data_IF_149500253868
#
_entry.id   IF_149500253868
#
_cell.length_a   1.000
_cell.length_b   1.000
_cell.length_c   1.000
_cell.angle_alpha   90.00
_cell.angle_beta   90.00
_cell.angle_gamma   90.00
#
_symmetry.space_group_name_H-M   'P 1'
#
loop_
_entity.id
_entity.type
_entity.pdbx_description
1 polymer ?
#
# COMPACT_ATOMS: atom_id res chain seq x y z
N UNK A 1 29.47 -10.54 9.66
CA UNK A 1 28.71 -9.94 8.40
C UNK A 1 27.60 -8.61 8.96
N UNK A 2 27.49 -7.35 8.49
CA UNK A 2 26.49 -6.13 8.96
C UNK A 2 25.27 -6.35 8.58
N UNK A 3 24.25 -6.63 9.17
CA UNK A 3 22.74 -6.77 9.23
C UNK A 3 22.36 -5.72 8.00
N UNK A 4 21.98 -6.30 6.98
CA UNK A 4 20.70 -5.02 5.98
C UNK A 4 19.82 -5.34 5.79
N UNK A 5 18.97 -4.38 5.04
CA UNK A 5 17.46 -4.62 4.87
C UNK A 5 17.16 -5.36 3.73
N UNK A 6 18.17 -6.45 3.00
CA UNK A 6 18.19 -6.85 1.91
C UNK A 6 17.33 -8.19 2.81
N UNK A 7 16.37 -9.27 2.60
CA UNK A 7 15.38 -9.99 3.07
C UNK A 7 14.32 -9.57 3.76
N UNK A 8 14.00 -8.32 3.96
CA UNK A 8 12.88 -7.80 4.74
C UNK A 8 11.95 -6.81 3.47
N UNK A 9 10.56 -7.34 3.43
CA UNK A 9 10.14 -6.04 2.27
C UNK A 9 9.68 -4.80 3.43
N UNK A 10 9.11 -3.68 2.49
CA UNK A 10 8.86 -2.96 2.89
C UNK A 10 7.60 -3.01 3.71
N UNK A 11 6.65 -3.80 4.09
CA UNK A 11 5.76 -3.83 4.77
C UNK A 11 6.36 -4.20 6.02
N UNK A 12 7.55 -4.59 6.53
CA UNK A 12 8.17 -4.96 7.62
C UNK A 12 8.99 -3.96 8.35
N UNK A 13 8.80 -3.50 9.40
CA UNK A 13 9.40 -2.22 10.40
C UNK A 13 11.02 -2.48 9.70
N UNK A 14 11.39 -3.90 9.87
CA UNK A 14 13.07 -3.84 9.83
C UNK A 14 13.55 -3.10 8.58
N UNK A 15 12.72 -3.17 7.85
CA UNK A 15 13.26 -2.99 6.41
C UNK A 15 13.54 -0.93 6.48
N UNK A 16 12.71 -0.31 7.23
CA UNK A 16 13.36 1.29 6.97
C UNK A 16 13.89 1.10 8.46
N UNK A 17 14.34 0.20 9.43
CA UNK A 17 15.35 0.36 10.35
C UNK A 17 16.64 0.38 10.11
N UNK A 18 16.91 -0.93 9.15
CA UNK A 18 18.38 -1.06 8.68
C UNK A 18 18.67 -0.25 7.31
N UNK A 19 18.06 0.70 7.31
CA UNK A 19 18.37 1.58 6.28
C UNK A 19 17.49 1.26 4.67
N UNK A 20 16.62 1.08 4.76
CA UNK A 20 15.81 0.54 3.48
C UNK A 20 14.92 1.78 2.72
N UNK A 21 15.54 1.85 1.74
CA UNK A 21 14.68 3.07 0.67
C UNK A 21 13.56 3.01 1.11
N UNK A 22 13.34 4.37 1.03
CA UNK A 22 11.71 4.96 1.11
C UNK A 22 11.23 4.99 -0.56
N UNK A 23 10.56 3.79 -0.32
CA UNK A 23 9.54 3.31 -1.51
C UNK A 23 8.56 4.35 -2.21
N UNK A 24 8.52 5.05 -2.98
CA UNK A 24 7.70 6.27 -3.86
C UNK A 24 6.24 5.84 -4.33
N UNK A 25 5.26 6.36 -3.86
CA UNK A 25 4.20 6.14 -4.22
C UNK A 25 4.21 5.30 -5.61
N UNK A 26 4.55 6.02 -7.00
CA UNK A 26 4.36 5.43 -7.94
C UNK A 26 4.90 3.87 -8.34
N UNK A 27 6.03 3.72 -7.30
CA UNK A 27 6.74 2.34 -7.52
C UNK A 27 5.72 1.68 -6.69
N UNK A 28 5.12 1.69 -5.27
CA UNK A 28 4.01 1.45 -4.90
C UNK A 28 2.97 0.85 -5.54
N UNK A 29 2.44 1.86 -6.32
CA UNK A 29 1.23 0.96 -7.37
C UNK A 29 2.07 0.07 -8.37
N UNK A 30 3.34 0.47 -9.02
CA UNK A 30 3.63 -0.37 -9.58
C UNK A 30 4.06 -1.42 -9.03
N UNK A 31 4.58 -1.83 -8.04
CA UNK A 31 4.22 -3.38 -7.18
C UNK A 31 3.02 -3.87 -7.20
N UNK A 32 2.11 -3.22 -6.71
CA UNK A 32 0.36 -3.75 -6.39
C UNK A 32 -0.08 -4.31 -7.48
N UNK A 33 0.56 -3.26 -8.89
CA UNK A 33 -0.10 -3.24 -10.50
C UNK A 33 0.89 -5.14 -10.49
N UNK A 34 1.84 -5.40 -10.25
CA UNK A 34 2.89 -6.62 -11.00
C UNK A 34 2.47 -7.52 -10.25
N UNK A 35 1.74 -7.00 -9.29
CA UNK A 35 1.29 -8.95 -8.48
C UNK A 35 0.25 -9.36 -8.76
N UNK A 36 -0.30 -10.73 -8.26
CA UNK A 36 -1.23 -11.38 -7.82
C UNK A 36 -1.89 -10.86 -6.66
N UNK A 37 -1.81 -9.67 -6.02
CA UNK A 37 -2.25 -9.26 -5.05
C UNK A 37 -3.64 -8.49 -5.45
N UNK A 38 -4.74 -9.31 -4.43
CA UNK A 38 -5.72 -8.45 -4.99
C UNK A 38 -6.18 -7.62 -3.53
N UNK A 39 -5.31 -7.71 -2.85
CA UNK A 39 -5.44 -7.16 -1.53
C UNK A 39 -6.84 -7.53 -0.15
N UNK A 40 -6.66 -7.17 0.55
CA UNK A 40 -7.80 -7.94 1.69
C UNK A 40 -9.32 -7.37 1.08
N UNK A 41 -9.53 -6.59 0.23
CA UNK A 41 -11.09 -6.71 -0.02
C UNK A 41 -11.81 -7.85 -1.19
N UNK A 42 -10.39 -8.41 -1.78
CA UNK A 42 -10.84 -8.98 -3.15
C UNK A 42 -12.55 -9.88 -2.64
N UNK A 43 -12.27 -10.25 -1.69
CA UNK A 43 -13.77 -11.04 -1.77
C UNK A 43 -14.91 -9.95 -1.41
N UNK A 44 -15.00 -8.75 -0.75
CA UNK A 44 -15.96 -7.90 -1.07
C UNK A 44 -16.21 -7.49 -2.61
N UNK A 45 -15.52 -7.23 -3.29
CA UNK A 45 -15.29 -7.08 -4.37
C UNK A 45 -15.75 -7.84 -5.29
N UNK A 46 -15.39 -8.78 -5.57
CA UNK A 46 -15.99 -10.15 -6.05
C UNK A 46 -16.84 -10.28 -5.84
N UNK A 47 -17.77 -10.51 -4.50
CA UNK A 47 -19.35 -10.34 -4.37
C UNK A 47 -20.10 -9.68 -4.68
N UNK A 48 -19.42 -8.50 -4.47
CA UNK A 48 -20.51 -7.53 -5.38
C UNK A 48 -20.19 -7.42 -6.97
N UNK A 49 -19.53 -8.19 -7.55
CA UNK A 49 -19.17 -8.44 -8.89
C UNK A 49 -20.25 -9.58 -9.24
N UNK A 50 -20.53 -10.51 -8.48
CA UNK A 50 -21.69 -11.41 -8.53
C UNK A 50 -23.16 -11.02 -8.59
N UNK A 51 -23.61 -9.76 -8.05
CA UNK A 51 -24.62 -9.15 -8.31
C UNK A 51 -25.64 -9.02 -9.65
N UNK A 52 -26.44 -9.32 -9.66
CA UNK A 52 -27.43 -8.51 -10.98
C UNK A 52 -27.59 -7.23 -10.87
N UNK A 53 -27.17 -6.64 -12.56
CA UNK A 53 -27.53 -5.02 -12.63
C UNK A 53 -28.94 -4.59 -11.88
N UNK A 54 -29.15 -3.32 -11.40
CA UNK A 54 -28.30 -2.54 -11.16
C UNK A 54 -27.47 -2.62 -9.91
N UNK A 55 -27.41 -3.01 -9.20
CA UNK A 55 -26.85 -3.76 -7.83
C UNK A 55 -25.31 -4.06 -8.11
N UNK A 56 -25.32 -4.62 -8.99
CA UNK A 56 -23.87 -4.79 -9.19
C UNK A 56 -23.08 -3.19 -9.33
N UNK A 57 -23.72 -2.25 -10.45
CA UNK A 57 -22.83 -1.35 -10.83
C UNK A 57 -22.53 -0.38 -9.30
N UNK A 58 -23.85 -0.18 -8.54
CA UNK A 58 -24.13 0.71 -7.64
C UNK A 58 -23.24 0.22 -6.30
N UNK A 59 -22.90 -1.15 -5.67
CA UNK A 59 -22.06 -1.70 -5.21
C UNK A 59 -20.95 -1.51 -5.31
N UNK A 60 -20.24 -1.62 -7.03
CA UNK A 60 -19.03 -1.67 -6.93
C UNK A 60 -18.68 -0.12 -7.07
N UNK A 61 -19.52 0.68 -7.22
CA UNK A 61 -19.17 2.68 -7.49
C UNK A 61 -19.19 3.35 -5.90
N UNK A 62 -19.78 2.18 -4.76
CA UNK A 62 -19.80 2.84 -3.24
C UNK A 62 -18.34 2.16 -3.15
N UNK A 63 -18.15 1.00 -3.14
CA UNK A 63 -16.93 0.57 -2.78
C UNK A 63 -15.21 0.75 -3.25
N UNK A 64 -15.40 1.84 -4.76
CA UNK A 64 -14.85 2.25 -5.47
C UNK A 64 -14.50 3.64 -5.00
N UNK A 65 -15.34 4.26 -4.14
CA UNK A 65 -15.29 5.65 -3.87
C UNK A 65 -14.98 5.42 -2.16
N UNK A 66 -14.96 4.61 -1.60
CA UNK A 66 -14.41 4.35 0.19
C UNK A 66 -12.88 4.33 -0.19
N UNK A 67 -12.09 2.54 -1.46
CA UNK A 67 -11.03 2.39 -1.56
C UNK A 67 -10.32 3.78 -1.60
N UNK A 68 -10.70 4.50 -2.68
CA UNK A 68 -10.35 5.55 -3.00
C UNK A 68 -10.20 6.67 -1.98
N UNK A 69 -11.29 6.97 -1.55
CA UNK A 69 -11.35 7.75 -0.28
C UNK A 69 -9.68 7.35 1.28
N UNK A 70 -9.71 5.89 1.28
CA UNK A 70 -8.93 5.94 2.42
C UNK A 70 -7.80 5.64 1.60
N UNK A 71 -7.30 5.48 0.54
CA UNK A 71 -5.94 5.37 -0.60
C UNK A 71 -5.58 6.25 -0.47
N UNK A 72 -6.34 8.06 -0.38
CA UNK A 72 -6.18 9.01 -0.32
C UNK A 72 -5.11 9.37 1.22
N UNK A 73 -5.72 8.92 1.99
CA UNK A 73 -6.10 9.29 3.62
C UNK A 73 -4.44 8.56 4.10
N UNK A 74 -4.16 7.09 3.38
CA UNK A 74 -2.95 6.51 3.56
C UNK A 74 -1.66 7.33 2.81
N UNK A 75 -1.95 7.32 1.34
CA UNK A 75 -0.87 8.36 0.93
C UNK A 75 -0.83 9.65 1.61
N UNK A 76 -1.37 10.24 1.83
CA UNK A 76 -1.04 11.72 2.96
C UNK A 76 -0.21 11.23 3.98
N UNK A 77 -0.77 10.67 4.92
CA UNK A 77 -0.24 9.69 6.17
C UNK A 77 1.15 9.51 5.51
N UNK A 78 1.70 8.59 4.96
CA UNK A 78 2.68 7.83 4.35
C UNK A 78 3.86 8.93 3.80
N UNK A 79 3.85 10.03 3.11
CA UNK A 79 4.10 10.82 2.79
C UNK A 79 4.83 11.95 4.01
N UNK A 80 4.03 11.68 4.95
CA UNK A 80 4.51 12.59 5.76
C UNK A 80 5.43 11.77 6.81
N UNK A 81 5.08 10.48 7.36
CA UNK A 81 6.01 9.61 7.56
C UNK A 81 7.56 9.34 6.99
N UNK A 82 7.04 9.59 5.56
CA UNK A 82 8.63 9.13 4.94
C UNK A 82 9.40 10.57 5.11
N UNK A 83 8.41 11.66 4.88
CA UNK A 83 9.54 13.05 5.37
C UNK A 83 10.21 12.73 6.58
N UNK A 84 9.13 12.37 7.57
CA UNK A 84 9.91 12.24 9.02
C UNK A 84 11.27 11.67 8.91
N UNK A 85 11.13 10.42 8.18
CA UNK A 85 12.21 9.29 8.29
C UNK A 85 13.64 9.93 7.41
N UNK A 86 13.42 11.23 6.43
CA UNK A 86 14.29 11.73 5.91
C UNK A 86 15.00 12.62 6.66
N UNK A 87 14.29 13.17 7.57
CA UNK A 87 14.60 13.93 8.39
C UNK A 87 15.39 13.18 9.23
N UNK A 88 15.11 12.40 10.01
CA UNK A 88 15.50 11.67 10.98
C UNK A 88 17.07 11.01 10.98
N UNK A 89 16.90 10.50 9.07
CA UNK A 89 18.30 10.39 8.75
C UNK A 89 19.35 11.10 8.71
N UNK A 90 19.06 12.38 8.19
CA UNK A 90 19.90 13.10 8.27
C UNK A 90 20.09 14.12 9.24
N UNK A 91 19.37 13.66 10.85
CA UNK A 91 20.11 14.33 11.84
C UNK A 91 20.88 13.56 12.44
N UNK A 92 20.35 12.60 12.48
CA UNK A 92 21.16 11.46 13.18
C UNK A 92 22.79 10.67 13.19
N UNK A 93 23.03 10.71 12.14
CA UNK A 93 24.13 10.01 11.38
C UNK A 93 23.20 8.42 11.43
N UNK A 94 24.04 7.21 10.92
CA UNK A 94 23.99 6.08 11.11
C UNK A 94 24.46 5.61 12.49
N UNK A 95 23.82 5.76 13.54
CA UNK A 95 23.77 5.74 15.26
C UNK A 95 24.70 4.15 14.66
N UNK A 96 25.86 3.35 15.48
CA UNK A 96 26.28 2.40 15.49
C UNK A 96 25.38 1.25 16.00
N UNK A 97 24.55 1.73 17.55
CA UNK A 97 24.12 0.94 18.61
C UNK A 97 22.29 0.94 17.84
N UNK A 98 22.08 -0.30 16.91
CA UNK A 98 20.92 -0.96 16.84
C UNK A 98 20.06 -1.81 17.93
N UNK A 99 19.37 -0.95 18.95
CA UNK A 99 18.45 -2.06 19.97
C UNK A 99 17.16 -2.35 19.32
N UNK A 100 16.77 -1.53 18.73
CA UNK A 100 14.94 -2.33 18.78
C UNK A 100 14.66 -0.85 17.05
N UNK A 101 13.61 -1.50 16.73
CA UNK A 101 12.50 -0.62 15.82
C UNK A 101 11.83 0.40 16.50
N UNK A 102 11.99 1.66 16.11
CA UNK A 102 11.14 2.43 16.54
C UNK A 102 9.59 3.06 16.05
N UNK A 103 8.84 3.23 16.71
CA UNK A 103 7.37 3.70 16.50
C UNK A 103 7.48 3.99 14.98
N UNK A 104 8.45 4.89 14.27
CA UNK A 104 8.23 5.19 12.97
C UNK A 104 8.86 4.17 11.84
N UNK A 105 9.43 3.70 11.93
CA UNK A 105 9.69 2.33 11.31
C UNK A 105 8.49 1.30 11.41
N UNK A 106 8.19 0.93 12.60
CA UNK A 106 6.41 0.28 12.47
C UNK A 106 5.41 1.43 11.84
N UNK A 107 5.18 2.26 12.28
CA UNK A 107 4.26 3.38 11.54
C UNK A 107 4.45 3.41 10.37
N UNK A 108 5.39 3.58 9.55
CA UNK A 108 5.54 3.68 8.02
C UNK A 108 5.39 2.27 7.40
N UNK A 109 6.02 0.84 7.89
CA UNK A 109 6.36 -0.03 7.31
C UNK A 109 4.19 -0.46 7.29
N UNK A 110 3.12 -0.35 8.10
CA UNK A 110 2.04 -0.56 8.23
C UNK A 110 1.40 0.41 7.07
N UNK A 111 1.77 1.50 7.17
CA UNK A 111 0.98 2.59 5.99
C UNK A 111 1.62 2.26 4.59
N UNK A 112 2.89 1.59 4.61
CA UNK A 112 3.23 1.17 3.46
C UNK A 112 2.17 0.08 3.19
N UNK A 113 1.96 -0.84 3.76
CA UNK A 113 0.79 -2.19 3.78
C UNK A 113 -1.05 -1.75 3.11
N UNK A 114 -1.04 -0.03 3.55
CA UNK A 114 -2.11 0.24 3.30
C UNK A 114 -2.29 0.27 2.01
N UNK A 115 -1.28 1.75 1.54
CA UNK A 115 -0.81 2.32 0.70
C UNK A 115 -0.95 1.00 -0.63
N UNK A 116 -0.07 -0.23 -0.30
CA UNK A 116 -0.10 -1.11 -1.25
C UNK A 116 -1.32 -1.92 -1.72
N UNK A 117 -2.12 -2.22 -0.33
CA UNK A 117 -3.45 -2.57 -0.55
C UNK A 117 -4.78 -1.69 -1.39
N UNK A 118 -4.62 -0.79 -0.77
CA UNK A 118 -5.35 0.29 -1.52
C UNK A 118 -5.29 0.41 -3.38
N UNK A 119 -3.87 0.23 -3.93
CA UNK A 119 -3.44 0.11 -5.11
C UNK A 119 -4.34 -1.21 -5.52
N UNK A 120 -3.43 -2.23 -4.77
CA UNK A 120 -4.25 -3.74 -4.94
C UNK A 120 -6.00 -3.84 -5.63
N UNK A 121 -6.56 -3.02 -4.55
CA UNK A 121 -7.95 -3.20 -4.98
C UNK A 121 -8.88 -2.36 -5.91
N UNK A 122 -7.90 -1.00 -6.48
CA UNK A 122 -8.03 -0.51 -7.54
C UNK A 122 -7.84 -1.00 -8.70
N UNK A 123 -6.33 -1.89 -8.79
CA UNK A 123 -6.52 -2.45 -9.91
C UNK A 123 -7.62 -3.65 -10.24
N UNK A 124 -7.98 -4.01 -9.01
CA UNK A 124 -9.16 -5.32 -9.24
C UNK A 124 -10.14 -4.50 -9.85
N UNK A 125 -10.93 -3.79 -9.07
CA UNK A 125 -11.87 -2.87 -9.67
C UNK A 125 -11.82 -2.25 -11.05
N UNK A 126 -10.61 -1.66 -11.25
CA UNK A 126 -10.40 -1.57 -12.90
C UNK A 126 -10.29 -2.89 -13.61
N UNK A 127 -9.91 -4.01 -13.33
CA UNK A 127 -10.23 -5.14 -14.30
C UNK A 127 -11.40 -5.36 -14.14
N UNK A 128 -12.70 -5.57 -13.44
CA UNK A 128 -13.32 -6.29 -13.46
C UNK A 128 -14.69 -4.97 -14.33
N UNK A 129 -14.31 -3.58 -14.46
CA UNK A 129 -14.88 -3.12 -14.83
C UNK A 129 -14.74 -2.90 -16.31
N UNK A 130 -12.98 -3.17 -17.08
CA UNK A 130 -12.85 -3.44 -18.11
C UNK A 130 -13.11 -4.49 -18.52
N UNK A 131 -13.34 -5.65 -18.25
CA UNK A 131 -13.94 -6.75 -18.24
C UNK A 131 -15.79 -6.37 -18.87
N UNK A 132 -16.33 -5.66 -18.02
CA UNK A 132 -17.96 -5.42 -18.59
C UNK A 132 -17.66 -4.30 -19.55
N UNK A 133 -17.01 -3.26 -20.23
CA UNK A 133 -16.75 -2.25 -21.23
C UNK A 133 -17.00 -3.47 -22.29
N UNK A 134 -16.11 -4.41 -22.34
CA UNK A 134 -15.63 -5.15 -23.40
C UNK A 134 -16.93 -6.52 -23.94
N UNK A 135 -18.02 -6.55 -22.83
CA UNK A 135 -19.17 -6.78 -22.79
C UNK A 135 -20.61 -6.51 -23.72
N UNK A 136 -20.27 -5.05 -23.74
CA UNK A 136 -21.26 -4.10 -24.51
C UNK A 136 -20.87 -3.89 -26.17
#
# INVERSE_FOLDING_TARGET
>A
MAVTFQGYWPSHPRYYFLGGPIVMPCAIKALATSSDCHGYRTNEINEANCLAEPKRSWTLDVIERDVLAQLRADLSRYRMLAHRLRLRRSAKGLSDTLVTCDDLDMSLSIVFSHVYNGYAHVVALEEIRNRQLTLL
#
